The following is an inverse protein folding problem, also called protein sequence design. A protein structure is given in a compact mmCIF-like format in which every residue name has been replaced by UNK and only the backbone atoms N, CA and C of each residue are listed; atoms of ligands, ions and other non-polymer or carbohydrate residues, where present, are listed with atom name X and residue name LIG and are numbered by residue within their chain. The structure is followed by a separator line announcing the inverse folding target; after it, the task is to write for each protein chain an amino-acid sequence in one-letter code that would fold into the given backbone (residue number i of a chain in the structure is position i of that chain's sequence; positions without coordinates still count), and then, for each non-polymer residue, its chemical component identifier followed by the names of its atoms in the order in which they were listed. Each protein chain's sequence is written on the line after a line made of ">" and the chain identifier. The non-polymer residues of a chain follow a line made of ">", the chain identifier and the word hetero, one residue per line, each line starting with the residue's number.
data_IF_667006129782
#
_entry.id   IF_667006129782
#
_cell.length_a   1.000
_cell.length_b   1.000
_cell.length_c   1.000
_cell.angle_alpha   90.00
_cell.angle_beta   90.00
_cell.angle_gamma   90.00
#
_symmetry.space_group_name_H-M   'P 1'
#
loop_
_entity.id
_entity.type
_entity.pdbx_description
1 polymer ?
#
# COMPACT_ATOMS: atom_id res chain seq x y z
N UNK A 1 -0.97 -13.65 -13.01
CA UNK A 1 -1.54 -13.31 -12.10
C UNK A 1 -2.79 -12.05 -12.19
N UNK A 2 -3.78 -12.51 -11.15
CA UNK A 2 -4.98 -11.62 -11.11
C UNK A 2 -5.07 -11.51 -9.66
N UNK A 3 -5.14 -9.74 -9.82
CA UNK A 3 -5.47 -9.38 -8.60
C UNK A 3 -6.54 -9.75 -7.54
N UNK A 4 -6.68 -9.95 -6.42
CA UNK A 4 -7.88 -10.21 -5.40
C UNK A 4 -8.98 -8.54 -6.00
N UNK A 5 -10.18 -9.28 -5.85
CA UNK A 5 -11.23 -8.57 -6.34
C UNK A 5 -11.10 -7.15 -5.87
N UNK A 6 -11.63 -5.72 -6.08
CA UNK A 6 -11.90 -4.57 -5.49
C UNK A 6 -10.41 -4.11 -5.94
N UNK A 7 -8.98 -4.47 -6.03
CA UNK A 7 -7.86 -4.15 -6.07
C UNK A 7 -7.92 -3.34 -7.36
N UNK A 8 -7.57 -2.51 -7.49
CA UNK A 8 -7.13 -1.91 -8.94
C UNK A 8 -5.48 -1.22 -8.88
N UNK A 9 -4.96 -0.93 -9.86
CA UNK A 9 -3.78 -0.06 -9.92
C UNK A 9 -3.43 0.85 -11.03
N UNK A 10 -3.00 1.80 -11.10
CA UNK A 10 -2.87 2.48 -12.34
C UNK A 10 -1.64 3.39 -11.76
N UNK A 11 -1.11 3.98 -13.20
CA UNK A 11 -0.41 4.99 -13.16
C UNK A 11 -0.08 6.00 -13.98
N UNK A 12 0.55 6.99 -14.10
CA UNK A 12 0.48 8.11 -15.05
C UNK A 12 1.71 9.04 -14.86
N UNK A 13 2.37 9.35 -15.92
CA UNK A 13 3.72 9.79 -16.23
C UNK A 13 3.92 11.04 -15.66
N UNK A 14 4.71 11.93 -14.82
CA UNK A 14 4.74 13.10 -14.05
C UNK A 14 5.53 13.90 -15.31
N UNK A 15 5.10 14.45 -15.64
CA UNK A 15 5.84 15.24 -17.07
C UNK A 15 7.00 16.42 -15.66
N UNK A 16 7.77 16.95 -16.76
CA UNK A 16 8.73 17.72 -16.00
C UNK A 16 7.66 19.06 -15.53
N UNK A 17 8.28 19.21 -14.52
CA UNK A 17 7.62 20.70 -13.54
C UNK A 17 6.28 20.23 -13.02
N UNK A 18 5.71 19.10 -13.98
CA UNK A 18 3.80 19.10 -12.90
C UNK A 18 4.17 18.31 -11.48
N UNK A 19 3.62 18.40 -10.86
CA UNK A 19 3.40 17.99 -9.51
C UNK A 19 3.07 16.38 -9.71
N UNK A 20 3.69 15.49 -9.67
CA UNK A 20 3.58 14.16 -8.83
C UNK A 20 2.14 14.24 -8.22
N UNK A 21 1.96 14.90 -7.03
CA UNK A 21 0.26 14.72 -6.12
C UNK A 21 -0.49 14.88 -6.66
N UNK A 22 -0.48 15.65 -7.92
CA UNK A 22 -1.66 16.65 -8.78
C UNK A 22 -1.60 15.05 -9.74
N UNK A 23 -1.04 14.24 -10.11
CA UNK A 23 -0.94 12.99 -11.11
C UNK A 23 -1.77 11.84 -10.10
N UNK A 24 -1.07 11.80 -9.20
CA UNK A 24 -1.64 10.82 -8.75
C UNK A 24 -3.21 10.81 -7.72
N UNK A 25 -3.38 12.11 -7.64
CA UNK A 25 -4.64 12.28 -6.97
C UNK A 25 -5.73 12.29 -8.43
N UNK A 26 -5.85 13.29 -9.67
CA UNK A 26 -5.71 12.39 -10.68
C UNK A 26 -6.21 10.89 -10.51
N UNK A 27 -5.00 9.91 -10.56
CA UNK A 27 -5.75 8.25 -11.37
C UNK A 27 -6.42 7.97 -9.83
N UNK A 28 -6.35 8.95 -8.68
CA UNK A 28 -7.43 8.46 -7.53
C UNK A 28 -8.73 8.50 -7.67
N UNK A 29 -9.09 9.54 -8.08
CA UNK A 29 -10.21 10.33 -8.38
C UNK A 29 -10.96 9.58 -9.63
N UNK A 30 -9.99 9.21 -10.54
CA UNK A 30 -10.35 8.30 -12.12
C UNK A 30 -11.01 7.09 -11.73
N UNK A 31 -10.18 6.17 -10.57
CA UNK A 31 -10.64 4.97 -9.67
C UNK A 31 -11.67 5.28 -9.12
N UNK A 32 -11.68 5.84 -8.15
CA UNK A 32 -12.94 6.40 -7.42
C UNK A 32 -13.56 7.61 -7.20
N UNK A 33 -14.31 7.89 -8.02
CA UNK A 33 -14.81 9.01 -8.45
C UNK A 33 -15.41 9.61 -7.65
N UNK A 34 -16.47 8.75 -6.27
CA UNK A 34 -17.17 9.53 -5.58
C UNK A 34 -16.22 9.71 -4.17
N UNK A 35 -14.55 9.52 -3.87
CA UNK A 35 -13.85 9.85 -3.40
C UNK A 35 -13.79 10.82 -2.50
N UNK A 36 -13.90 11.44 -1.21
CA UNK A 36 -13.08 12.19 -1.06
C UNK A 36 -11.28 12.45 -0.64
N UNK A 37 -10.68 13.20 -1.11
CA UNK A 37 -9.43 13.32 -0.86
C UNK A 37 -8.58 13.87 0.46
N UNK A 38 -8.12 13.78 1.09
CA UNK A 38 -6.91 14.60 2.24
C UNK A 38 -5.85 13.91 2.11
N UNK A 39 -4.53 14.50 2.61
CA UNK A 39 -3.11 14.07 2.72
C UNK A 39 -2.51 14.96 4.02
N UNK A 40 -3.48 15.38 5.43
CA UNK A 40 -3.19 15.89 6.28
C UNK A 40 -2.42 15.08 7.35
N UNK A 41 -0.87 15.72 7.53
CA UNK A 41 0.22 15.27 8.38
C UNK A 41 -0.78 15.22 10.08
N UNK A 42 -1.05 13.86 11.17
CA UNK A 42 -1.40 13.67 12.01
C UNK A 42 -0.70 14.31 13.46
N UNK A 43 0.60 14.96 12.93
CA UNK A 43 1.60 15.73 13.93
C UNK A 43 1.31 17.32 13.85
N UNK A 44 1.82 17.90 12.11
CA UNK A 44 2.14 19.40 12.36
C UNK A 44 0.21 20.00 11.11
N UNK A 45 -0.49 18.94 10.75
CA UNK A 45 -1.37 19.46 9.70
C UNK A 45 -1.28 20.15 8.29
N UNK A 46 0.33 19.87 8.24
CA UNK A 46 0.18 19.92 6.81
C UNK A 46 0.19 19.14 5.64
N UNK A 47 0.13 19.43 4.28
CA UNK A 47 -0.55 18.55 3.33
C UNK A 47 0.49 17.38 3.14
N UNK A 48 1.02 17.22 3.78
CA UNK A 48 2.27 16.34 3.35
C UNK A 48 2.09 14.91 4.26
N UNK A 49 1.04 14.83 5.02
CA UNK A 49 0.76 13.05 5.23
C UNK A 49 0.45 12.17 4.25
N UNK A 50 -0.23 11.15 4.87
CA UNK A 50 -0.50 9.88 4.46
C UNK A 50 -1.60 10.59 3.26
N UNK A 51 -1.79 9.98 2.40
CA UNK A 51 -3.38 10.11 1.15
C UNK A 51 -4.17 8.92 2.26
N UNK A 52 -5.44 9.85 2.29
CA UNK A 52 -6.57 9.48 3.07
C UNK A 52 -7.88 9.35 1.81
N UNK A 53 -8.58 8.34 1.60
CA UNK A 53 -10.05 8.57 1.26
C UNK A 53 -11.12 8.34 1.97
N UNK A 54 -12.11 9.08 1.76
CA UNK A 54 -13.76 9.03 2.42
C UNK A 54 -14.45 9.84 1.57
N UNK A 55 -15.60 9.04 2.23
CA UNK A 55 -17.08 8.80 0.86
C UNK A 55 -17.78 7.79 0.58
N UNK A 56 -16.57 7.34 0.16
CA UNK A 56 -16.27 5.84 -0.10
C UNK A 56 -15.73 4.64 0.89
N UNK A 57 -16.48 3.54 0.78
CA UNK A 57 -15.85 2.09 1.29
C UNK A 57 -14.96 1.90 0.82
N UNK A 58 -13.87 2.44 0.50
CA UNK A 58 -12.48 2.18 0.16
C UNK A 58 -11.18 2.47 0.51
N UNK A 59 -9.48 2.15 0.32
CA UNK A 59 -8.48 2.55 0.85
C UNK A 59 -8.28 3.12 -0.52
N UNK A 60 -6.86 3.80 -0.10
CA UNK A 60 -5.47 4.06 -1.54
C UNK A 60 -4.48 4.24 -1.28
N UNK A 61 -3.26 3.77 -1.79
CA UNK A 61 -2.31 4.14 -1.97
C UNK A 61 -1.47 4.67 -2.98
N UNK A 62 -0.10 5.48 -2.64
CA UNK A 62 0.66 5.71 -3.41
C UNK A 62 1.55 5.70 -3.59
N UNK A 63 2.84 5.39 -4.49
CA UNK A 63 4.14 5.87 -4.87
C UNK A 63 4.65 6.45 -5.70
N UNK A 64 6.18 7.06 -6.07
CA UNK A 64 6.53 7.72 -6.77
C UNK A 64 7.58 7.09 -7.19
N UNK A 65 7.81 6.69 -8.53
CA UNK A 65 9.35 5.88 -9.06
C UNK A 65 9.69 7.17 -9.91
N UNK A 66 10.85 7.47 -10.15
CA UNK A 66 11.35 8.78 -11.73
C UNK A 66 10.31 8.87 -12.69
N UNK A 67 10.00 9.41 -12.23
CA UNK A 67 8.69 10.10 -13.85
C UNK A 67 7.50 9.53 -13.56
N UNK A 68 7.28 9.01 -12.62
CA UNK A 68 5.82 8.14 -12.26
C UNK A 68 5.45 8.63 -11.12
N UNK A 69 3.94 8.25 -11.23
CA UNK A 69 2.69 8.19 -10.24
C UNK A 69 2.25 6.83 -10.47
N UNK A 70 2.11 5.93 -9.24
CA UNK A 70 1.63 4.85 -9.18
C UNK A 70 0.79 4.75 -7.89
N UNK A 71 -0.92 4.33 -8.17
CA UNK A 71 -1.69 3.89 -7.58
C UNK A 71 -2.08 3.01 -7.22
N UNK A 72 -2.19 2.20 -6.15
CA UNK A 72 -3.07 1.00 -5.74
C UNK A 72 -4.70 1.50 -5.23
N UNK A 73 -5.49 0.90 -5.26
CA UNK A 73 -7.39 1.42 -4.73
C UNK A 73 -7.69 -0.53 -3.89
N UNK A 74 -8.21 -0.14 -2.95
CA UNK A 74 -8.81 -1.68 -2.69
C UNK A 74 -10.27 -0.74 -2.16
N UNK A 75 -11.32 -1.85 -2.73
CA UNK A 75 -12.97 -1.58 -2.60
C UNK A 75 -13.45 -2.17 -1.37
N UNK A 76 -14.11 -1.87 -0.52
CA UNK A 76 -14.46 -2.76 0.51
C UNK A 76 -13.55 -2.64 1.80
N UNK A 77 -13.63 -3.53 2.87
CA UNK A 77 -12.81 -3.71 4.00
C UNK A 77 -11.79 -3.91 3.91
N UNK A 78 -10.44 -3.34 4.44
CA UNK A 78 -9.11 -3.21 4.00
C UNK A 78 -8.06 -2.26 3.86
N UNK A 79 -7.35 -2.39 4.00
CA UNK A 79 -6.43 -1.66 3.43
C UNK A 79 -5.29 -2.17 2.32
N UNK A 80 -4.85 -1.29 1.24
CA UNK A 80 -3.76 -1.31 0.84
C UNK A 80 -2.55 -0.29 0.62
N UNK A 81 -1.67 -1.32 0.39
CA UNK A 81 0.17 -0.03 0.04
C UNK A 81 0.71 -0.84 -1.53
N UNK A 82 1.06 0.61 -1.99
CA UNK A 82 1.73 -0.05 -3.14
C UNK A 82 3.11 0.68 -3.36
N UNK A 83 4.37 0.19 -3.45
CA UNK A 83 5.51 1.00 -3.81
C UNK A 83 6.03 0.74 -4.93
N UNK A 84 6.63 1.85 -5.68
CA UNK A 84 7.01 1.64 -6.81
C UNK A 84 8.38 2.16 -6.79
N UNK A 85 9.39 1.12 -7.29
CA UNK A 85 11.14 1.51 -7.20
C UNK A 85 11.49 1.76 -8.77
N UNK A 86 12.26 2.78 -9.31
CA UNK A 86 13.04 2.67 -10.38
C UNK A 86 14.53 2.33 -10.26
N UNK A 87 15.01 1.56 -11.19
CA UNK A 87 16.47 1.15 -11.28
C UNK A 87 16.69 0.14 -10.38
N UNK A 88 18.36 -0.09 -9.81
CA UNK A 88 18.93 -0.52 -8.94
C UNK A 88 18.75 0.45 -8.04
N UNK A 89 18.13 0.03 -7.00
CA UNK A 89 17.65 0.80 -5.84
C UNK A 89 19.18 1.03 -5.41
N UNK A 90 20.04 2.14 -5.39
CA UNK A 90 21.00 2.20 -4.01
C UNK A 90 21.39 2.70 -3.05
N UNK A 91 21.91 1.93 -2.21
CA UNK A 91 21.97 2.18 -0.64
C UNK A 91 20.27 1.42 0.10
N UNK A 92 20.18 0.60 -0.51
CA UNK A 92 19.16 0.00 -0.05
C UNK A 92 19.72 -1.46 1.51
N UNK A 93 21.15 -1.49 0.75
CA UNK A 93 21.79 -2.29 2.02
C UNK A 93 21.65 -1.76 3.57
N UNK A 94 21.69 -0.21 3.84
CA UNK A 94 21.99 0.40 4.84
C UNK A 94 20.46 0.00 5.93
N UNK A 95 19.52 -0.17 4.87
CA UNK A 95 18.09 -0.53 5.65
C UNK A 95 17.77 -2.17 5.70
N UNK A 96 17.87 -2.82 4.50
CA UNK A 96 17.60 -3.86 4.44
C UNK A 96 18.69 -4.77 3.37
N UNK A 97 20.27 -5.15 4.20
CA UNK A 97 20.87 -6.08 3.13
C UNK A 97 20.96 -6.95 2.28
N UNK A 98 21.50 -6.97 1.09
CA UNK A 98 20.92 -7.75 0.14
C UNK A 98 19.60 -7.50 -0.52
N UNK A 99 18.78 -6.83 0.03
CA UNK A 99 17.61 -7.12 -0.94
C UNK A 99 17.67 -5.43 -1.78
N UNK A 100 17.45 -6.72 -3.15
CA UNK A 100 17.47 -6.02 -4.61
C UNK A 100 15.89 -5.03 -4.67
N UNK A 101 15.63 -4.42 -5.65
CA UNK A 101 14.40 -3.38 -5.96
C UNK A 101 13.13 -3.76 -5.46
N UNK A 102 12.85 -4.92 -5.96
CA UNK A 102 11.64 -5.75 -5.73
C UNK A 102 11.29 -6.23 -4.52
N UNK A 103 12.24 -7.17 -3.41
CA UNK A 103 12.65 -6.96 -2.65
C UNK A 103 12.26 -6.15 -1.44
N UNK A 104 12.61 -4.47 -1.94
CA UNK A 104 12.37 -3.20 -0.82
C UNK A 104 10.63 -3.09 -1.22
N UNK A 105 10.75 -3.04 -2.57
CA UNK A 105 9.47 -2.51 -3.16
C UNK A 105 7.79 -3.54 -2.15
N UNK A 106 7.88 -4.76 -1.73
CA UNK A 106 7.40 -5.41 -1.46
C UNK A 106 7.42 -5.08 0.32
N UNK A 107 8.44 -4.72 0.91
CA UNK A 107 8.50 -4.30 2.28
C UNK A 107 8.12 -3.25 2.22
N UNK A 108 8.30 -2.01 1.77
CA UNK A 108 7.45 -0.37 1.71
C UNK A 108 6.26 -0.61 1.48
N UNK A 109 5.47 -1.77 0.23
CA UNK A 109 4.28 -2.05 0.34
C UNK A 109 3.19 -2.05 1.30
N UNK A 110 4.16 -3.42 2.40
CA UNK A 110 3.69 -3.59 3.60
C UNK A 110 3.47 -2.72 4.49
N UNK A 111 5.05 -1.85 4.77
CA UNK A 111 4.19 -0.65 5.59
C UNK A 111 3.04 0.05 5.42
N UNK A 112 3.27 0.54 4.05
CA UNK A 112 2.40 0.70 3.18
C UNK A 112 0.60 0.80 3.72
N UNK A 113 0.73 -0.44 3.71
CA UNK A 113 -0.51 -1.05 3.77
C UNK A 113 -1.10 -1.48 5.13
N UNK A 114 -0.34 -1.47 5.73
CA UNK A 114 -0.29 -1.73 7.58
C UNK A 114 -1.06 -0.54 8.15
N UNK A 115 -0.16 0.75 7.69
CA UNK A 115 -0.15 2.39 8.32
C UNK A 115 -0.32 2.71 9.10
N UNK A 116 0.86 2.35 9.88
CA UNK A 116 1.84 2.76 10.98
C UNK A 116 3.01 4.06 10.34
N UNK A 117 3.30 3.48 9.19
CA UNK A 117 4.53 4.44 8.47
C UNK A 117 5.53 3.99 9.46
N UNK A 118 6.42 4.78 9.35
CA UNK A 118 7.99 5.27 10.24
C UNK A 118 8.08 4.89 11.32
N UNK A 119 6.81 4.42 11.95
CA UNK A 119 6.89 3.72 13.89
C UNK A 119 7.22 2.30 13.29
N UNK A 120 7.30 1.41 11.78
CA UNK A 120 7.44 0.17 11.70
C UNK A 120 8.59 0.34 11.12
N UNK A 121 9.78 -0.76 11.59
CA UNK A 121 11.20 -0.40 11.33
C UNK A 121 10.62 -1.59 9.94
N UNK A 122 11.71 -1.59 8.49
CA UNK A 122 11.36 -2.42 7.56
C UNK A 122 11.84 -3.67 7.59
N UNK A 123 12.82 -3.74 8.69
CA UNK A 123 13.49 -4.91 8.91
C UNK A 123 12.87 -6.18 9.43
N UNK A 124 11.87 -4.99 10.10
CA UNK A 124 11.03 -6.45 11.20
C UNK A 124 9.29 -7.06 9.74
N UNK A 125 9.74 -6.65 8.49
CA UNK A 125 8.93 -7.47 8.11
C UNK A 125 9.67 -8.54 7.21
N UNK A 126 8.56 -9.66 7.32
CA UNK A 126 9.07 -10.76 6.96
C UNK A 126 8.15 -11.15 6.23
N UNK A 127 8.82 -11.71 4.30
CA UNK A 127 7.98 -11.57 3.40
C UNK A 127 8.46 -12.69 2.92
N UNK A 128 7.61 -14.19 2.26
CA UNK A 128 7.73 -15.44 1.70
C UNK A 128 6.78 -15.52 0.51
N UNK A 129 7.43 -15.62 -0.30
CA UNK A 129 6.95 -16.37 -1.86
C UNK A 129 5.72 -17.16 -1.44
N UNK A 130 5.00 -17.20 -2.16
CA UNK A 130 4.42 -18.60 -2.53
C UNK A 130 4.80 -19.61 -4.44
N UNK A 131 3.56 -20.44 -4.10
CA UNK A 131 4.06 -21.07 -5.70
C UNK A 131 3.22 -20.86 -6.36
N UNK A 132 1.73 -19.98 -6.28
CA UNK A 132 0.91 -19.40 -6.76
C UNK A 132 1.96 -17.87 -7.46
N UNK A 133 2.46 -17.45 -7.04
CA UNK A 133 3.95 -16.35 -7.91
C UNK A 133 3.29 -14.86 -7.05
N UNK A 134 2.61 -15.38 -6.02
CA UNK A 134 1.96 -14.34 -4.91
C UNK A 134 2.92 -14.81 -3.90
N UNK A 135 3.26 -13.46 -3.15
CA UNK A 135 3.91 -13.64 -1.71
C UNK A 135 2.40 -13.01 -0.05
N UNK A 136 3.44 -13.48 0.48
CA UNK A 136 2.42 -12.48 2.16
C UNK A 136 3.95 -12.13 2.84
N UNK A 137 3.29 -11.11 3.72
CA UNK A 137 4.53 -10.91 4.46
C UNK A 137 3.60 -11.22 5.92
N UNK A 138 4.96 -11.05 7.34
CA UNK A 138 4.14 -10.81 8.43
C UNK A 138 5.06 -9.79 9.02
N UNK A 139 4.27 -8.96 9.85
CA UNK A 139 5.21 -7.90 10.85
C UNK A 139 5.08 -8.19 11.96
N UNK A 140 5.72 -8.16 13.11
CA UNK A 140 6.22 -8.70 14.28
C UNK A 140 5.36 -9.07 15.25
N UNK A 141 3.70 -8.26 14.82
CA UNK A 141 2.74 -8.01 15.94
C UNK A 141 1.62 -9.16 14.97
N UNK A 142 2.34 -10.14 14.54
CA UNK A 142 1.58 -11.42 13.97
C UNK A 142 -0.13 -10.88 12.98
N UNK A 143 0.52 -9.55 12.34
CA UNK A 143 -0.40 -9.20 11.04
C UNK A 143 -0.06 -10.01 9.56
N UNK A 144 -1.11 -9.98 9.51
CA UNK A 144 -0.69 -11.19 7.53
C UNK A 144 -1.33 -10.52 6.98
N UNK A 145 -0.41 -10.00 5.89
CA UNK A 145 -0.78 -9.42 4.65
C UNK A 145 -0.14 -10.55 3.27
N UNK A 146 -1.00 -10.49 2.07
CA UNK A 146 -1.20 -10.80 0.91
C UNK A 146 -0.72 -9.74 0.00
N UNK A 147 -0.02 -9.99 -0.79
CA UNK A 147 0.89 -9.09 -2.01
C UNK A 147 1.19 -9.89 -2.80
N UNK A 148 1.34 -8.70 -4.03
CA UNK A 148 1.55 -9.08 -5.55
C UNK A 148 2.57 -8.49 -6.43
N UNK A 149 3.18 -8.76 -6.80
CA UNK A 149 3.77 -7.94 -7.68
C UNK A 149 3.08 -7.79 -8.97
N UNK A 150 3.42 -6.82 -9.66
CA UNK A 150 2.20 -6.15 -10.51
C UNK A 150 2.84 -5.55 -11.83
N UNK A 151 2.04 -5.63 -13.01
CA UNK A 151 3.00 -4.76 -13.77
C UNK A 151 2.95 -3.40 -13.79
N UNK A 152 3.68 -2.46 -14.06
CA UNK A 152 3.94 -0.92 -13.64
C UNK A 152 4.45 -0.42 -15.12
N UNK A 153 5.10 1.03 -15.07
CA UNK A 153 5.77 1.19 -16.38
C UNK A 153 7.01 0.92 -16.59
N UNK A 154 7.35 0.78 -17.32
CA UNK A 154 8.84 0.34 -18.03
C UNK A 154 10.04 1.30 -16.81
N UNK A 155 10.72 -0.52 -16.71
CA UNK A 155 11.54 0.20 -16.04
C UNK A 155 11.28 0.40 -14.52
N UNK A 156 10.19 0.15 -13.97
CA UNK A 156 9.71 0.18 -12.56
C UNK A 156 9.15 -1.37 -12.06
N UNK A 157 9.88 -1.57 -10.75
CA UNK A 157 9.13 -2.72 -10.29
C UNK A 157 8.07 -2.04 -9.05
N UNK A 158 6.89 -2.32 -9.69
CA UNK A 158 5.56 -2.39 -8.65
C UNK A 158 5.34 -3.50 -7.51
N UNK A 159 5.06 -3.35 -6.05
CA UNK A 159 4.32 -4.10 -5.20
C UNK A 159 3.14 -3.96 -4.85
N UNK A 160 2.59 -4.51 -4.43
CA UNK A 160 1.23 -4.42 -3.93
C UNK A 160 0.94 -4.68 -2.97
N UNK A 161 0.42 -5.20 -1.64
CA UNK A 161 -0.08 -5.26 -0.47
C UNK A 161 -0.97 -5.03 -0.03
N UNK A 162 -2.29 -6.21 0.41
CA UNK A 162 -3.66 -5.91 0.72
C UNK A 162 -3.35 -6.58 2.69
N UNK A 163 -3.66 -5.97 3.24
CA UNK A 163 -4.45 -6.11 4.96
C UNK A 163 -5.63 -6.32 4.73
N UNK A 164 -6.18 -8.06 4.82
CA UNK A 164 -7.45 -7.84 4.75
C UNK A 164 -7.96 -7.42 5.81
N UNK A 165 -9.34 -6.91 6.38
CA UNK A 165 -10.17 -6.79 6.74
C UNK A 165 -10.36 -7.84 8.49
N UNK A 166 -9.97 -7.73 9.30
CA UNK A 166 -9.70 -8.59 10.50
C UNK A 166 -11.05 -8.99 10.18
N UNK A 167 -11.63 -10.44 10.72
CA UNK A 167 -12.61 -10.90 10.77
C UNK A 167 -12.81 -10.19 12.19
N UNK A 168 -13.97 -9.66 12.56
CA UNK A 168 -14.52 -9.49 13.37
C UNK A 168 -15.17 -11.00 14.27
N UNK A 169 -14.77 -11.50 14.94
CA UNK A 169 -14.66 -13.05 15.38
C UNK A 169 -15.92 -11.84 16.59
N UNK A 170 -16.95 -12.02 16.18
CA UNK A 170 -18.32 -11.92 17.08
C UNK A 170 -17.81 -11.91 18.33
N UNK A 171 -17.37 -10.93 19.27
CA UNK A 171 -17.41 -11.41 20.68
C UNK A 171 -18.78 -11.73 21.38
N UNK A 172 -19.03 -13.17 21.25
CA UNK A 172 -20.42 -13.57 22.03
C UNK A 172 -20.59 -13.13 23.11
N UNK A 173 -21.34 -12.07 22.94
CA UNK A 173 -22.58 -11.11 23.78
C UNK A 173 -22.89 -12.27 25.30
N UNK A 174 -22.15 -12.09 26.36
CA UNK A 174 -22.25 -13.03 27.45
C UNK A 174 -24.00 -12.92 27.49
N UNK A 175 -24.62 -14.41 27.50
CA UNK A 175 -26.16 -14.16 27.74
C UNK A 175 -26.57 -13.85 28.63
N UNK A 176 -27.68 -12.74 29.37
CA UNK A 176 -28.39 -12.49 30.38
C UNK A 176 -28.38 -13.61 31.57
N UNK A 177 -27.69 -13.91 32.41
CA UNK A 177 -28.22 -14.88 33.56
C UNK A 177 -29.60 -14.61 33.77
N UNK A 178 -30.29 -15.92 33.71
CA UNK A 178 -31.81 -15.56 33.95
C UNK A 178 -32.32 -15.84 35.03
N UNK A 179 -33.63 -15.43 35.59
CA UNK A 179 -33.83 -15.22 36.98
C UNK A 179 -34.24 -16.45 37.59
#
# INVERSE_FOLDING_TARGET
>A
MTLPRGVRVAWGEVADGASRREVSRALVTELLPAARLSSRCERCGGEHGRLRVSGVDASASVSYAEGWAVVATLEGEGRVGVDAVSGPASGLDRVLPGADARAWARVEAVVKADGRGLDIDPARVRVTAREDGTWSATIDDGLTLHGYDVAGPDGVVVAVAVLPATPVTDRRRPSPAGP
#
